data_IF_871942631014
#
_entry.id   IF_871942631014
#
_cell.length_a   1.000
_cell.length_b   1.000
_cell.length_c   1.000
_cell.angle_alpha   90.00
_cell.angle_beta   90.00
_cell.angle_gamma   90.00
#
_symmetry.space_group_name_H-M   'P 1'
#
loop_
_entity.id
_entity.type
_entity.pdbx_description
1 polymer ?
#
# COMPACT_ATOMS: atom_id res chain seq x y z
N UNK A 1 -15.55 0.85 -11.14
CA UNK A 1 -14.48 -0.16 -11.16
C UNK A 1 -13.44 0.96 -11.21
N UNK A 2 -12.45 0.19 -10.68
CA UNK A 2 -10.62 1.11 -10.72
C UNK A 2 -10.44 0.95 -12.01
N UNK A 3 -10.10 0.50 -12.79
CA UNK A 3 -9.95 0.55 -14.38
C UNK A 3 -10.35 1.40 -15.07
N UNK A 4 -11.63 1.91 -14.95
CA UNK A 4 -11.72 3.49 -15.75
C UNK A 4 -10.87 4.72 -15.54
N UNK A 5 -10.41 4.23 -14.28
CA UNK A 5 -9.84 5.40 -13.46
C UNK A 5 -8.42 5.46 -14.06
N UNK A 6 -7.97 4.24 -14.01
CA UNK A 6 -5.92 3.59 -14.47
C UNK A 6 -6.16 4.47 -15.45
N UNK A 7 -7.01 3.61 -16.76
CA UNK A 7 -7.20 3.80 -17.84
C UNK A 7 -7.35 5.59 -18.37
N UNK A 8 -8.11 5.81 -17.58
CA UNK A 8 -8.11 7.21 -17.33
C UNK A 8 -7.03 8.45 -17.19
N UNK A 9 -6.20 8.05 -16.23
CA UNK A 9 -5.46 8.54 -15.32
C UNK A 9 -3.71 8.13 -15.73
N UNK A 10 -3.52 6.61 -16.36
CA UNK A 10 -2.15 5.93 -16.10
C UNK A 10 -1.44 6.50 -15.16
N UNK A 11 -1.53 6.47 -14.00
CA UNK A 11 -1.18 6.86 -12.80
C UNK A 11 0.26 5.84 -12.47
N UNK A 12 1.55 6.76 -11.99
CA UNK A 12 2.81 5.94 -12.05
C UNK A 12 2.73 4.94 -10.44
N UNK A 13 1.79 6.03 -9.05
CA UNK A 13 1.85 5.83 -8.05
C UNK A 13 0.05 5.86 -8.00
N UNK A 14 -0.38 4.59 -7.11
CA UNK A 14 -1.81 4.06 -6.71
C UNK A 14 -1.93 4.27 -5.46
N UNK A 15 -2.25 4.78 -4.56
CA UNK A 15 -3.03 4.70 -2.73
C UNK A 15 -4.46 4.63 -3.01
N UNK A 16 -4.37 3.17 -2.14
CA UNK A 16 -6.10 2.39 -2.02
C UNK A 16 -5.95 2.80 -0.03
N UNK A 17 -6.58 3.57 0.44
CA UNK A 17 -6.99 3.67 1.85
C UNK A 17 -8.06 4.56 1.83
N UNK A 18 -8.53 4.57 3.32
CA UNK A 18 -9.81 4.75 3.83
C UNK A 18 -10.08 4.24 5.28
N UNK A 19 -11.37 3.46 5.69
CA UNK A 19 -11.08 3.38 6.79
C UNK A 19 -11.35 1.77 7.08
N UNK A 20 -10.47 1.06 7.94
CA UNK A 20 -10.38 -0.62 8.05
C UNK A 20 -9.91 -0.62 9.51
N UNK A 21 -10.53 -1.39 10.31
CA UNK A 21 -10.50 -2.08 11.67
C UNK A 21 -10.48 -3.55 11.87
N UNK A 22 -9.75 -3.78 13.00
CA UNK A 22 -10.31 -5.40 13.19
C UNK A 22 -11.49 -5.06 14.21
N UNK A 23 -12.72 -6.21 13.79
CA UNK A 23 -14.07 -6.34 14.27
C UNK A 23 -13.48 -7.01 15.56
N UNK A 24 -12.41 -7.79 15.41
CA UNK A 24 -12.05 -8.76 16.95
C UNK A 24 -10.75 -8.87 17.35
N UNK A 25 -10.33 -7.56 18.19
CA UNK A 25 -8.89 -7.57 18.37
C UNK A 25 -8.35 -8.46 18.94
N UNK A 26 -7.26 -8.80 18.75
CA UNK A 26 -6.01 -9.49 19.13
C UNK A 26 -6.17 -11.24 18.71
N UNK A 27 -7.26 -11.43 18.13
CA UNK A 27 -7.19 -12.71 17.68
C UNK A 27 -7.46 -12.66 16.16
N UNK A 28 -7.53 -13.59 15.47
CA UNK A 28 -8.10 -14.33 13.85
C UNK A 28 -7.54 -13.35 12.91
N UNK A 29 -5.70 -13.12 13.31
CA UNK A 29 -5.38 -12.15 12.50
C UNK A 29 -5.41 -12.52 10.70
N UNK A 30 -5.55 -13.81 10.39
CA UNK A 30 -5.30 -14.46 9.39
C UNK A 30 -6.78 -14.38 8.40
N UNK A 31 -7.78 -13.95 9.07
CA UNK A 31 -9.50 -14.13 8.84
C UNK A 31 -9.71 -13.10 8.20
N UNK A 32 -9.90 -13.09 6.81
CA UNK A 32 -10.17 -11.49 5.84
C UNK A 32 -11.55 -10.86 6.54
N UNK A 33 -12.48 -12.02 7.23
CA UNK A 33 -14.02 -11.46 7.70
C UNK A 33 -13.46 -10.87 8.87
N UNK A 34 -12.16 -11.01 9.86
CA UNK A 34 -11.98 -9.98 10.58
C UNK A 34 -12.01 -9.06 10.73
N UNK A 35 -11.90 -7.93 9.25
CA UNK A 35 -11.42 -7.20 8.61
C UNK A 35 -12.95 -6.47 8.72
N UNK A 36 -12.89 -4.77 8.73
CA UNK A 36 -14.06 -4.54 8.37
C UNK A 36 -13.70 -3.95 6.61
N UNK A 37 -12.90 -3.92 6.25
CA UNK A 37 -12.53 -3.19 4.57
C UNK A 37 -11.73 -4.09 3.98
N UNK A 38 -10.68 -4.74 5.09
CA UNK A 38 -9.58 -5.10 4.12
C UNK A 38 -9.69 -6.23 2.79
N UNK A 39 -10.83 -6.87 2.99
CA UNK A 39 -11.15 -7.56 1.48
C UNK A 39 -11.45 -6.94 0.29
N UNK A 40 -11.69 -5.56 0.21
CA UNK A 40 -12.18 -4.14 -0.68
C UNK A 40 -10.49 -3.86 -1.08
N UNK A 41 -9.74 -3.64 -0.09
CA UNK A 41 -8.41 -3.50 -0.90
C UNK A 41 -7.54 -4.58 -1.55
N UNK A 42 -8.12 -5.69 -1.02
CA UNK A 42 -7.43 -7.13 -1.60
C UNK A 42 -7.65 -6.72 -3.11
N UNK A 43 -9.53 -6.88 -3.05
CA UNK A 43 -9.55 -6.75 -4.28
C UNK A 43 -9.24 -5.62 -5.39
N UNK A 44 -8.94 -4.57 -4.87
CA UNK A 44 -8.83 -3.03 -5.48
C UNK A 44 -7.27 -3.65 -6.05
N UNK A 45 -6.41 -4.16 -5.34
CA UNK A 45 -5.05 -4.29 -5.67
C UNK A 45 -4.64 -5.70 -6.51
N UNK A 46 -5.63 -6.48 -6.30
CA UNK A 46 -5.53 -7.81 -7.70
C UNK A 46 -6.12 -7.00 -9.03
N UNK A 47 -7.01 -5.80 -9.01
CA UNK A 47 -7.73 -5.44 -10.28
C UNK A 47 -6.49 -4.24 -11.07
N UNK A 48 -6.30 -3.60 -9.75
CA UNK A 48 -4.95 -2.91 -10.21
C UNK A 48 -3.78 -3.34 -10.95
N UNK A 49 -3.68 -4.78 -10.91
CA UNK A 49 -2.26 -5.53 -11.11
C UNK A 49 -2.55 -6.36 -12.05
N UNK A 50 -3.81 -6.82 -12.43
CA UNK A 50 -4.71 -7.43 -14.22
C UNK A 50 -4.27 -6.27 -14.93
N UNK A 51 -4.92 -5.10 -14.23
CA UNK A 51 -5.14 -4.16 -15.43
C UNK A 51 -3.75 -3.54 -15.94
N UNK A 52 -2.24 -3.66 -15.31
CA UNK A 52 -1.13 -3.63 -15.34
C UNK A 52 -0.45 -4.40 -16.08
N UNK A 53 -0.82 -5.97 -15.99
CA UNK A 53 -0.59 -7.13 -16.87
C UNK A 53 1.10 -7.26 -15.74
N UNK A 54 1.01 -7.44 -14.79
CA UNK A 54 1.93 -8.02 -13.99
C UNK A 54 3.33 -7.41 -13.69
N UNK A 55 3.94 -6.19 -14.86
CA UNK A 55 4.97 -5.58 -14.96
C UNK A 55 5.30 -4.77 -13.68
N UNK A 56 4.90 -4.91 -12.72
CA UNK A 56 5.64 -3.83 -11.64
C UNK A 56 5.56 -2.46 -11.88
N UNK A 57 5.02 -1.76 -12.37
CA UNK A 57 5.06 -0.78 -13.24
C UNK A 57 4.29 0.70 -12.44
N UNK A 58 3.09 0.24 -11.95
CA UNK A 58 2.61 1.08 -11.26
C UNK A 58 2.79 0.53 -9.21
N UNK A 59 3.61 1.56 -8.31
CA UNK A 59 3.58 1.86 -7.49
C UNK A 59 2.25 1.64 -6.84
N UNK A 60 1.91 0.33 -5.90
CA UNK A 60 0.89 0.35 -4.61
C UNK A 60 0.87 0.61 -3.37
N UNK A 61 0.36 1.75 -2.74
CA UNK A 61 0.41 1.44 -1.61
C UNK A 61 -1.13 0.38 -1.29
N UNK A 62 -1.66 0.14 -0.28
CA UNK A 62 -2.87 0.06 0.03
C UNK A 62 -3.18 -0.11 1.66
N UNK A 63 -4.05 0.27 2.03
CA UNK A 63 -5.03 -0.73 3.49
C UNK A 63 -5.53 1.34 4.46
N UNK A 64 -5.93 1.03 5.20
CA UNK A 64 -5.75 1.97 6.70
C UNK A 64 -5.05 1.38 8.15
N UNK A 65 -5.94 2.25 8.77
CA UNK A 65 -5.80 1.27 10.30
C UNK A 65 -6.18 0.06 10.67
N UNK A 66 -5.16 -0.37 11.59
CA UNK A 66 -5.43 -2.28 11.30
C UNK A 66 -5.65 -3.05 10.55
N UNK A 67 -5.97 -2.61 8.94
CA UNK A 67 -5.76 -3.36 8.51
C UNK A 67 -5.20 -5.42 7.91
N UNK A 68 -5.76 -6.01 7.20
CA UNK A 68 -4.89 -7.34 6.59
C UNK A 68 -3.58 -6.82 5.72
N UNK A 69 -2.73 -6.67 6.60
CA UNK A 69 -1.22 -5.90 5.51
C UNK A 69 -0.76 -7.18 4.83
N UNK A 70 -0.69 -8.33 5.94
CA UNK A 70 0.09 -9.86 4.63
C UNK A 70 -1.13 -9.87 3.54
N UNK A 71 -3.05 -10.04 3.49
CA UNK A 71 -3.70 -10.36 2.28
C UNK A 71 -3.15 -9.32 1.42
N UNK A 72 -3.05 -8.14 1.60
CA UNK A 72 -2.75 -7.13 0.51
C UNK A 72 -1.46 -6.84 0.33
N UNK A 73 -0.53 -7.52 0.68
CA UNK A 73 0.86 -7.90 0.22
C UNK A 73 0.76 -9.00 -0.70
N UNK A 74 0.08 -9.79 -0.32
CA UNK A 74 0.02 -11.28 -1.29
C UNK A 74 -0.92 -10.83 -2.06
N UNK A 75 -1.89 -9.91 -2.46
CA UNK A 75 -2.85 -9.43 -3.69
C UNK A 75 -1.60 -8.75 -4.16
N UNK A 76 -0.31 -8.32 -4.16
CA UNK A 76 0.68 -7.85 -5.23
C UNK A 76 0.73 -6.43 -4.42
N UNK A 77 0.55 -5.72 -3.64
CA UNK A 77 0.88 -4.43 -2.80
C UNK A 77 2.15 -4.20 -2.73
N UNK A 78 2.46 -2.98 -3.08
CA UNK A 78 4.37 -2.73 -2.72
C UNK A 78 4.78 -2.26 -0.87
N UNK A 79 3.59 -1.57 -1.06
CA UNK A 79 3.56 -1.06 0.53
C UNK A 79 1.74 -1.32 0.82
N UNK A 80 2.21 -1.73 2.17
CA UNK A 80 0.39 -1.90 3.18
C UNK A 80 0.60 -1.40 4.24
N UNK A 81 -0.43 -0.84 4.88
CA UNK A 81 -0.25 -0.23 5.86
C UNK A 81 -0.73 -1.33 7.13
N UNK A 82 -0.25 -0.93 8.89
CA UNK A 82 -0.97 -1.65 9.81
C UNK A 82 0.00 -3.25 9.97
N UNK A 83 1.16 -3.58 9.46
CA UNK A 83 1.93 -5.04 9.91
C UNK A 83 1.31 -5.15 11.53
N UNK A 84 1.94 -4.25 12.01
CA UNK A 84 1.61 -4.60 13.63
C UNK A 84 0.10 -4.38 14.23
N UNK A 85 -1.19 -4.05 13.17
CA UNK A 85 -2.57 -4.26 13.48
C UNK A 85 -2.66 -2.83 14.15
N UNK A 86 -1.97 -1.84 13.90
CA UNK A 86 -2.06 -0.44 14.85
C UNK A 86 -2.82 0.46 14.27
N UNK A 87 -2.88 1.77 14.96
CA UNK A 87 -3.82 2.47 14.45
C UNK A 87 -2.20 3.40 13.44
N UNK A 88 -2.55 4.01 12.31
CA UNK A 88 -1.59 4.81 11.59
C UNK A 88 -1.77 6.11 11.57
N UNK A 89 -1.01 6.94 10.72
CA UNK A 89 -0.94 8.37 10.57
C UNK A 89 -1.93 8.59 8.96
N UNK A 90 -2.60 8.91 9.29
CA UNK A 90 -3.47 9.97 7.70
C UNK A 90 -2.29 10.65 6.64
N UNK A 91 -0.73 10.56 7.42
CA UNK A 91 0.55 11.01 6.72
C UNK A 91 1.19 9.55 6.33
N UNK A 92 0.93 8.55 6.96
CA UNK A 92 1.88 8.13 6.13
C UNK A 92 2.20 6.78 4.82
N UNK A 93 0.58 7.27 4.32
CA UNK A 93 0.76 6.65 3.12
C UNK A 93 1.01 8.01 1.81
N UNK A 94 1.02 9.07 1.94
CA UNK A 94 1.49 10.41 1.69
C UNK A 94 2.79 10.39 1.94
N UNK A 95 3.80 10.15 2.96
CA UNK A 95 4.99 9.99 3.16
C UNK A 95 5.90 8.91 2.11
N UNK A 96 5.06 7.70 2.11
CA UNK A 96 5.65 6.11 1.34
C UNK A 96 5.25 7.26 -0.09
N UNK A 97 3.94 7.39 -0.74
CA UNK A 97 3.66 8.07 -2.13
C UNK A 97 4.95 9.01 -2.30
N UNK A 98 5.00 9.59 -1.14
CA UNK A 98 5.71 11.14 -2.00
C UNK A 98 7.28 10.55 -1.85
N UNK A 99 7.72 10.05 -1.15
CA UNK A 99 9.53 9.21 -1.23
C UNK A 99 9.62 8.52 -2.55
N UNK A 100 8.35 7.63 -3.24
CA UNK A 100 8.44 7.42 -4.19
C UNK A 100 8.45 7.80 -5.57
N UNK A 101 8.26 9.07 -5.42
CA UNK A 101 7.63 10.14 -6.59
C UNK A 101 8.71 11.04 -6.85
N UNK A 102 9.38 11.12 -5.76
CA UNK A 102 10.66 12.08 -5.56
C UNK A 102 11.93 11.01 -5.80
N UNK A 103 11.80 9.84 -5.82
CA UNK A 103 13.30 9.04 -6.07
C UNK A 103 13.30 8.98 -7.30
N UNK A 104 14.62 9.36 -7.79
CA UNK A 104 15.13 8.51 -9.33
C UNK A 104 14.37 7.41 -9.68
N UNK A 105 14.03 7.10 -11.38
CA UNK A 105 13.78 5.61 -11.25
C UNK A 105 14.43 4.94 -11.72
N UNK A 106 15.90 4.26 -11.26
CA UNK A 106 17.09 3.51 -11.13
C UNK A 106 17.24 3.37 -9.76
N UNK A 107 16.36 4.08 -9.10
CA UNK A 107 16.60 3.39 -7.12
C UNK A 107 15.66 2.76 -6.81
N UNK A 108 15.71 1.92 -6.01
CA UNK A 108 14.98 0.68 -5.31
C UNK A 108 14.81 1.76 -3.87
N UNK A 109 13.17 2.10 -3.74
CA UNK A 109 12.91 2.60 -2.15
C UNK A 109 12.28 1.13 -1.26
N UNK A 110 12.92 0.88 0.17
CA UNK A 110 12.63 0.41 0.89
C UNK A 110 12.10 0.73 2.18
N UNK A 111 11.77 0.53 2.88
CA UNK A 111 11.04 0.19 4.00
C UNK A 111 12.02 1.31 5.31
N UNK A 112 13.15 0.85 4.86
CA UNK A 112 14.41 1.42 5.93
C UNK A 112 14.74 2.88 5.11
N UNK A 113 14.53 3.10 3.87
CA UNK A 113 14.61 4.60 3.45
C UNK A 113 13.15 5.29 4.17
N UNK A 114 12.17 5.08 4.77
CA UNK A 114 10.97 5.84 5.18
C UNK A 114 10.25 5.68 6.63
N UNK A 115 11.04 4.80 7.20
CA UNK A 115 10.84 4.23 8.28
C UNK A 115 10.46 5.23 9.45
N UNK A 116 11.71 6.33 9.59
CA UNK A 116 11.79 7.18 10.47
C UNK A 116 11.43 8.55 10.20
N UNK A 117 10.29 8.88 9.19
CA UNK A 117 9.34 9.72 8.42
C UNK A 117 8.15 9.37 8.85
N UNK A 118 7.82 7.85 8.83
CA UNK A 118 6.38 7.34 9.58
C UNK A 118 6.05 7.41 10.81
N UNK A 119 5.13 7.78 11.79
CA UNK A 119 4.60 7.96 13.11
C UNK A 119 5.07 6.64 13.75
N UNK A 120 4.81 5.46 13.63
CA UNK A 120 4.97 4.05 13.86
C UNK A 120 5.97 3.52 13.51
N UNK A 121 7.32 4.04 12.67
CA UNK A 121 7.49 2.90 11.50
C UNK A 121 6.97 1.91 11.02
N UNK A 122 7.70 1.11 10.53
CA UNK A 122 7.84 -0.88 9.89
C UNK A 122 6.24 -1.58 11.09
N UNK A 123 6.34 -0.75 11.79
CA UNK A 123 4.75 -1.90 12.52
C UNK A 123 3.78 -0.57 12.20
N UNK A 124 4.32 0.02 11.70
CA UNK A 124 2.87 1.07 10.98
C UNK A 124 2.77 1.16 9.29
N UNK A 125 3.38 0.60 8.64
CA UNK A 125 3.73 0.54 7.55
C UNK A 125 4.91 -0.29 6.58
N UNK A 126 4.55 -1.31 6.20
CA UNK A 126 5.78 -1.82 5.86
C UNK A 126 5.92 -2.45 4.09
N UNK A 127 6.37 -2.93 3.07
CA UNK A 127 6.50 -3.52 2.49
C UNK A 127 7.40 -4.24 1.68
N UNK A 128 7.65 -4.42 0.27
CA UNK A 128 8.70 -5.26 -0.74
C UNK A 128 9.64 -4.01 -1.32
N UNK A 129 8.74 -2.98 -1.38
CA UNK A 129 9.77 -2.04 -1.71
C UNK A 129 9.29 -1.44 -3.43
N UNK A 130 9.56 -0.26 -3.89
CA UNK A 130 9.12 0.22 -5.26
C UNK A 130 9.91 0.91 -6.07
N UNK A 131 10.89 0.74 -7.14
CA UNK A 131 11.50 1.96 -7.85
C UNK A 131 10.67 3.13 -7.98
N UNK A 132 11.50 4.37 -7.83
CA UNK A 132 11.39 5.52 -7.51
C UNK A 132 10.55 5.65 -9.12
N UNK A 133 9.93 6.85 -9.13
CA UNK A 133 9.33 7.59 -10.41
C UNK A 133 9.89 9.21 -11.18
N UNK A 134 10.73 9.40 -10.06
CA UNK A 134 10.90 10.95 -10.35
C UNK A 134 12.22 10.45 -11.88
N UNK A 135 11.98 10.76 -13.08
CA UNK A 135 12.96 10.79 -14.37
C UNK A 135 13.90 12.21 -14.33
N UNK A 136 15.11 11.94 -14.22
CA UNK A 136 15.85 13.26 -14.24
C UNK A 136 15.80 13.02 -15.93
N UNK A 137 15.47 14.42 -16.48
CA UNK A 137 14.84 14.55 -18.04
C UNK A 137 16.70 15.19 -18.45
#
# INVERSE_FOLDING_TARGET
>A
MIWGLLGKYNPDILVVTGHDGMIKKGYNFNDIYNYRNSKYFVETVIRARMWEQGANKLAIFAGACQSYYEAIMEAGANFASSPARILIDFKDPLVVAGKIATTDFNKYVTINDIKNELRDGENGVSGIGAHGKKRTI
#
